data_IF_443636922562
#
_entry.id   IF_443636922562
#
_cell.length_a   1.000
_cell.length_b   1.000
_cell.length_c   1.000
_cell.angle_alpha   90.00
_cell.angle_beta   90.00
_cell.angle_gamma   90.00
#
_symmetry.space_group_name_H-M   'P 1'
#
loop_
_entity.id
_entity.type
_entity.pdbx_description
1 polymer ?
#
# COMPACT_ATOMS: atom_id res chain seq x y z
N UNK A 1 -7.06 -31.29 -11.88
CA UNK A 1 -6.04 -30.57 -11.90
C UNK A 1 -6.58 -28.97 -11.13
N UNK A 2 -6.19 -28.94 -10.05
CA UNK A 2 -6.66 -26.84 -10.14
C UNK A 2 -5.77 -26.17 -9.67
N UNK A 3 -6.27 -24.87 -10.23
CA UNK A 3 -5.46 -23.98 -10.40
C UNK A 3 -5.93 -22.67 -10.21
N UNK A 4 -5.06 -21.25 -9.59
CA UNK A 4 -5.95 -20.14 -9.53
C UNK A 4 -5.33 -19.25 -10.30
N UNK A 5 -6.32 -18.44 -10.78
CA UNK A 5 -5.74 -17.06 -11.33
C UNK A 5 -5.67 -16.00 -11.12
N UNK A 6 -5.63 -14.85 -11.03
CA UNK A 6 -6.17 -13.26 -10.60
C UNK A 6 -5.62 -12.52 -11.44
N UNK A 7 -6.60 -12.03 -11.90
CA UNK A 7 -6.74 -10.88 -12.89
C UNK A 7 -6.43 -10.21 -12.79
N UNK A 8 -4.95 -9.26 -13.53
CA UNK A 8 -4.33 -8.14 -13.65
C UNK A 8 -5.45 -7.05 -14.33
N UNK A 9 -4.89 -5.46 -14.42
CA UNK A 9 -5.54 -4.78 -15.37
C UNK A 9 -5.42 -5.06 -17.27
N UNK A 10 -4.14 -5.56 -16.99
CA UNK A 10 -3.30 -6.12 -18.45
C UNK A 10 -4.29 -7.06 -18.88
N UNK A 11 -4.65 -7.87 -18.37
CA UNK A 11 -5.85 -9.46 -18.61
C UNK A 11 -7.13 -8.54 -19.27
N UNK A 12 -7.65 -8.50 -18.20
CA UNK A 12 -8.78 -7.41 -18.77
C UNK A 12 -8.64 -6.28 -20.28
N UNK A 13 -8.14 -5.94 -20.00
CA UNK A 13 -7.95 -4.89 -21.40
C UNK A 13 -7.46 -5.63 -22.79
N UNK A 14 -6.97 -6.50 -22.75
CA UNK A 14 -6.27 -7.12 -24.02
C UNK A 14 -6.93 -8.12 -24.02
N UNK A 15 -7.75 -9.28 -23.04
CA UNK A 15 -8.54 -10.09 -23.23
C UNK A 15 -8.05 -11.36 -23.22
N UNK A 16 -6.70 -11.63 -22.68
CA UNK A 16 -5.61 -12.38 -22.28
C UNK A 16 -5.66 -13.50 -21.17
N UNK A 17 -5.23 -14.48 -20.46
CA UNK A 17 -4.48 -14.30 -19.37
C UNK A 17 -2.99 -15.28 -19.51
N UNK A 18 -2.06 -15.09 -18.54
CA UNK A 18 -0.97 -15.88 -18.58
C UNK A 18 -0.67 -16.82 -18.30
N UNK A 19 0.04 -17.10 -18.72
CA UNK A 19 0.42 -19.07 -18.80
C UNK A 19 1.17 -19.13 -17.61
N UNK A 20 0.72 -18.84 -16.35
CA UNK A 20 1.04 -19.42 -15.05
C UNK A 20 1.97 -21.20 -15.21
N UNK A 21 2.33 -21.34 -14.22
CA UNK A 21 3.10 -22.69 -14.42
C UNK A 21 1.96 -24.02 -14.18
N UNK A 22 1.25 -24.10 -13.55
CA UNK A 22 -0.16 -24.75 -13.28
C UNK A 22 -0.98 -24.81 -14.95
N UNK A 23 -1.18 -23.77 -15.78
CA UNK A 23 -1.50 -23.64 -16.86
C UNK A 23 -0.79 -24.24 -17.86
N UNK A 24 0.68 -24.28 -18.24
CA UNK A 24 1.65 -24.85 -18.40
C UNK A 24 1.42 -26.34 -18.76
N UNK A 25 1.45 -27.21 -17.66
CA UNK A 25 1.20 -28.13 -17.02
C UNK A 25 0.22 -29.03 -17.55
N UNK A 26 -0.89 -27.48 -17.36
CA UNK A 26 -2.27 -28.07 -18.07
C UNK A 26 -2.68 -28.44 -19.32
N UNK A 27 -2.00 -27.75 -20.40
CA UNK A 27 -2.18 -26.97 -21.84
C UNK A 27 -0.91 -27.55 -22.37
N UNK A 28 -0.29 -28.66 -21.80
CA UNK A 28 1.26 -29.00 -22.91
C UNK A 28 0.74 -29.69 -23.62
N UNK A 29 1.18 -29.85 -24.97
CA UNK A 29 1.03 -30.24 -26.24
C UNK A 29 -0.09 -29.37 -27.27
N UNK A 30 -1.05 -28.15 -26.47
CA UNK A 30 -2.28 -28.20 -26.73
C UNK A 30 -2.14 -26.25 -27.16
N UNK A 31 -2.21 -26.49 -28.98
CA UNK A 31 -2.26 -24.78 -29.76
C UNK A 31 -3.66 -24.13 -29.08
N UNK A 32 -5.11 -25.08 -29.07
CA UNK A 32 -6.48 -24.50 -29.23
C UNK A 32 -6.75 -25.02 -27.82
N UNK A 33 -7.22 -24.54 -26.62
CA UNK A 33 -7.42 -24.62 -25.34
C UNK A 33 -9.33 -24.74 -25.68
N UNK A 34 -10.11 -25.68 -24.91
CA UNK A 34 -11.06 -25.40 -24.94
C UNK A 34 -11.91 -25.07 -23.48
N UNK A 35 -12.21 -23.65 -22.90
CA UNK A 35 -12.31 -23.47 -21.99
C UNK A 35 -14.04 -23.33 -21.68
N UNK A 36 -14.81 -24.28 -20.23
CA UNK A 36 -15.97 -23.91 -20.07
C UNK A 36 -16.45 -23.34 -18.90
N UNK A 37 -17.69 -22.12 -18.92
CA UNK A 37 -17.57 -21.58 -17.93
C UNK A 37 -18.87 -22.24 -16.91
N UNK A 38 -18.94 -21.43 -15.72
CA UNK A 38 -19.95 -22.07 -14.46
C UNK A 38 -21.43 -22.00 -15.43
N UNK A 39 -21.91 -21.60 -16.91
CA UNK A 39 -23.53 -21.76 -17.68
C UNK A 39 -22.91 -22.91 -18.40
N UNK A 40 -21.98 -23.90 -18.16
CA UNK A 40 -21.88 -24.33 -19.34
C UNK A 40 -21.61 -24.26 -20.74
N UNK A 41 -21.47 -23.02 -21.39
CA UNK A 41 -20.84 -21.92 -22.31
C UNK A 41 -19.23 -22.38 -22.76
N UNK A 42 -19.19 -22.63 -23.89
CA UNK A 42 -17.62 -23.28 -24.14
C UNK A 42 -17.32 -22.03 -24.96
N UNK A 43 -15.65 -22.03 -24.20
CA UNK A 43 -15.02 -20.88 -24.91
C UNK A 43 -13.56 -21.52 -25.86
N UNK A 44 -13.03 -21.05 -27.18
CA UNK A 44 -12.42 -21.57 -27.86
C UNK A 44 -11.38 -20.43 -27.72
N UNK A 45 -9.78 -20.85 -27.15
CA UNK A 45 -8.95 -19.89 -26.86
C UNK A 45 -7.45 -20.20 -27.71
N UNK A 46 -6.87 -19.36 -28.04
CA UNK A 46 -5.33 -20.26 -28.24
C UNK A 46 -4.42 -19.52 -27.60
N UNK A 47 -3.85 -20.72 -27.34
CA UNK A 47 -2.67 -20.56 -26.77
C UNK A 47 -1.30 -20.22 -27.40
N UNK A 48 -0.64 -19.11 -27.08
CA UNK A 48 0.12 -18.59 -27.63
C UNK A 48 1.51 -18.89 -26.68
N UNK A 49 2.36 -19.71 -27.28
CA UNK A 49 3.73 -20.15 -26.42
C UNK A 49 4.34 -18.76 -26.25
N UNK A 50 4.62 -18.13 -27.47
CA UNK A 50 5.91 -17.61 -27.10
C UNK A 50 5.75 -16.08 -26.43
N UNK A 51 4.28 -15.18 -26.09
CA UNK A 51 4.30 -14.12 -26.09
C UNK A 51 3.71 -15.38 -24.01
N UNK A 52 3.55 -16.31 -23.92
CA UNK A 52 3.27 -17.17 -22.89
C UNK A 52 2.04 -16.98 -22.30
N UNK A 53 0.53 -16.35 -23.04
CA UNK A 53 -0.71 -16.40 -23.01
C UNK A 53 -1.60 -16.98 -23.71
N UNK A 54 -2.75 -16.96 -23.37
CA UNK A 54 -3.99 -17.49 -23.85
C UNK A 54 -4.91 -16.46 -23.97
N UNK A 55 -5.47 -16.30 -25.45
CA UNK A 55 -6.03 -15.57 -25.69
C UNK A 55 -7.13 -16.02 -25.81
N UNK A 56 -8.38 -15.13 -25.94
CA UNK A 56 -10.63 -15.52 -26.57
C UNK A 56 -10.77 -14.99 -24.77
N UNK A 57 -10.61 -15.13 -23.95
CA UNK A 57 -11.10 -14.88 -22.82
C UNK A 57 -11.52 -13.70 -22.44
N UNK A 58 -11.57 -12.76 -23.10
CA UNK A 58 -12.53 -10.99 -23.27
C UNK A 58 -13.66 -11.49 -23.08
N UNK A 59 -14.71 -12.32 -24.02
CA UNK A 59 -15.81 -12.42 -23.88
C UNK A 59 -16.21 -12.62 -22.30
N UNK A 60 -15.63 -13.85 -21.87
CA UNK A 60 -16.22 -14.13 -20.54
C UNK A 60 -15.71 -13.20 -19.65
N UNK A 61 -15.23 -12.59 -19.64
CA UNK A 61 -14.64 -11.50 -18.22
C UNK A 61 -15.86 -10.24 -18.62
N UNK A 62 -16.21 -10.15 -19.33
CA UNK A 62 -17.50 -8.89 -20.09
C UNK A 62 -18.81 -9.44 -19.47
N UNK A 63 -19.36 -10.84 -19.75
CA UNK A 63 -19.83 -11.54 -19.44
C UNK A 63 -20.20 -11.55 -17.86
N UNK A 64 -19.48 -11.96 -16.94
CA UNK A 64 -19.18 -12.23 -15.84
C UNK A 64 -18.68 -11.26 -15.35
N UNK A 65 -18.36 -9.45 -15.81
CA UNK A 65 -18.21 -8.28 -15.40
C UNK A 65 -16.67 -8.69 -14.29
N UNK A 66 -16.11 -9.08 -14.26
CA UNK A 66 -14.56 -9.45 -13.72
C UNK A 66 -13.84 -8.07 -13.43
N UNK A 67 -13.24 -7.88 -12.16
CA UNK A 67 -12.40 -6.63 -12.36
C UNK A 67 -10.94 -6.91 -11.52
N UNK A 68 -10.61 -6.27 -11.63
CA UNK A 68 -8.68 -6.15 -11.07
C UNK A 68 -8.87 -6.85 -10.01
N UNK A 69 -8.05 -7.75 -9.89
CA UNK A 69 -8.01 -8.80 -8.74
C UNK A 69 -9.07 -9.34 -8.40
N UNK A 70 -9.73 -10.21 -9.41
CA UNK A 70 -10.59 -10.87 -9.11
C UNK A 70 -10.07 -12.10 -9.44
N UNK A 71 -10.24 -13.44 -8.90
CA UNK A 71 -9.97 -14.95 -8.96
C UNK A 71 -11.00 -15.67 -9.87
N UNK A 72 -10.39 -16.27 -10.50
CA UNK A 72 -10.93 -17.38 -11.36
C UNK A 72 -9.95 -18.84 -11.41
N UNK A 73 -10.79 -19.79 -10.88
CA UNK A 73 -10.33 -20.57 -10.55
C UNK A 73 -10.69 -21.90 -11.75
N UNK A 74 -8.90 -22.59 -12.19
CA UNK A 74 -9.27 -23.34 -13.41
C UNK A 74 -9.66 -24.81 -13.23
N UNK A 75 -10.17 -25.63 -13.56
CA UNK A 75 -10.18 -27.04 -13.09
C UNK A 75 -9.91 -27.86 -14.55
N UNK A 76 -8.88 -28.86 -14.48
CA UNK A 76 -8.68 -29.60 -15.87
C UNK A 76 -9.85 -30.93 -15.98
N UNK A 77 -11.01 -30.79 -16.42
CA UNK A 77 -12.06 -31.95 -16.50
C UNK A 77 -11.25 -33.13 -17.35
N UNK A 78 -12.06 -34.03 -16.81
CA UNK A 78 -11.77 -35.54 -18.12
C UNK A 78 -11.91 -35.60 -19.19
N UNK A 79 -12.88 -34.63 -19.76
CA UNK A 79 -12.36 -34.71 -21.35
C UNK A 79 -11.38 -33.90 -21.79
N UNK A 80 -10.29 -32.82 -20.88
CA UNK A 80 -9.04 -32.25 -21.44
C UNK A 80 -9.74 -30.63 -21.90
N UNK A 81 -10.79 -30.73 -21.10
CA UNK A 81 -11.03 -29.51 -21.30
C UNK A 81 -11.16 -28.12 -20.23
N UNK A 82 -10.95 -27.39 -19.66
CA UNK A 82 -10.83 -26.36 -18.82
C UNK A 82 -12.17 -25.72 -18.11
N UNK A 83 -12.13 -25.88 -16.86
CA UNK A 83 -13.66 -25.15 -16.50
C UNK A 83 -12.72 -24.03 -15.41
N UNK A 84 -13.77 -22.90 -15.85
CA UNK A 84 -13.83 -21.19 -15.86
C UNK A 84 -14.74 -21.37 -14.38
N UNK A 85 -14.38 -21.38 -13.20
CA UNK A 85 -15.17 -21.06 -11.81
C UNK A 85 -14.61 -19.32 -11.78
N UNK A 86 -15.59 -18.25 -11.66
CA UNK A 86 -15.23 -17.06 -10.80
C UNK A 86 -15.48 -16.99 -9.53
N UNK A 87 -14.39 -16.71 -9.14
CA UNK A 87 -14.83 -16.19 -7.62
C UNK A 87 -15.58 -14.91 -7.09
N UNK A 88 -16.60 -14.46 -7.83
CA UNK A 88 -16.74 -13.32 -7.54
C UNK A 88 -17.15 -12.82 -6.02
N UNK A 89 -16.97 -12.18 -5.68
CA UNK A 89 -17.02 -11.24 -4.57
C UNK A 89 -18.58 -10.20 -5.17
N UNK A 90 -18.99 -10.42 -5.76
CA UNK A 90 -20.43 -9.44 -6.16
C UNK A 90 -21.34 -10.26 -6.73
N UNK A 91 -22.21 -10.50 -6.25
CA UNK A 91 -23.79 -11.22 -7.05
C UNK A 91 -23.96 -10.17 -7.83
N UNK A 92 -24.29 -10.65 -8.89
CA UNK A 92 -25.17 -9.97 -10.57
C UNK A 92 -26.36 -9.66 -9.75
N UNK A 93 -26.71 -8.15 -9.57
CA UNK A 93 -28.08 -7.85 -9.19
C UNK A 93 -28.76 -8.25 -11.07
N UNK A 94 -30.21 -8.15 -11.26
CA UNK A 94 -30.95 -8.37 -12.17
C UNK A 94 -31.12 -6.91 -13.10
N UNK A 95 -30.63 -6.50 -14.03
CA UNK A 95 -30.83 -5.75 -14.97
C UNK A 95 -32.30 -4.66 -14.94
N UNK A 96 -32.10 -3.46 -14.24
CA UNK A 96 -33.63 -2.96 -14.58
C UNK A 96 -33.52 -2.25 -16.22
N UNK A 97 -34.61 -2.12 -16.98
CA UNK A 97 -35.07 -1.82 -18.35
C UNK A 97 -35.07 -0.53 -18.78
N UNK A 98 -33.89 -0.37 -19.12
CA UNK A 98 -34.23 1.48 -20.23
C UNK A 98 -35.22 2.05 -20.08
N UNK A 99 -34.93 2.87 -20.08
CA UNK A 99 -36.28 4.18 -19.86
C UNK A 99 -34.92 5.23 -20.71
N UNK A 100 -35.56 5.77 -22.14
CA UNK A 100 -35.10 6.89 -23.14
C UNK A 100 -35.50 8.41 -22.61
N UNK A 101 -34.12 9.09 -22.81
CA UNK A 101 -34.48 10.30 -23.55
C UNK A 101 -35.12 11.63 -22.82
N UNK A 102 -34.25 12.54 -22.14
CA UNK A 102 -35.04 13.64 -22.45
C UNK A 102 -33.87 15.21 -22.18
N UNK A 103 -33.52 15.37 -23.33
CA UNK A 103 -32.80 17.12 -23.79
C UNK A 103 -33.54 18.06 -23.60
N UNK A 104 -33.37 18.79 -23.01
CA UNK A 104 -33.77 20.37 -22.72
C UNK A 104 -32.65 21.41 -23.77
N UNK A 105 -33.75 21.90 -24.16
CA UNK A 105 -34.09 23.06 -25.64
C UNK A 105 -33.11 24.28 -25.25
N UNK A 106 -32.56 24.77 -26.09
CA UNK A 106 -32.11 26.20 -25.96
C UNK A 106 -32.72 26.98 -26.46
N UNK A 107 -32.51 28.28 -24.91
CA UNK A 107 -33.63 29.82 -25.34
C UNK A 107 -32.47 30.58 -25.86
N UNK A 108 -32.97 31.55 -27.20
CA UNK A 108 -31.98 32.45 -27.77
C UNK A 108 -32.20 33.61 -27.00
N UNK A 109 -30.52 34.30 -26.17
CA UNK A 109 -30.52 35.61 -26.57
C UNK A 109 -30.56 36.39 -27.41
N UNK A 110 -31.17 37.43 -27.52
CA UNK A 110 -31.28 38.78 -28.29
C UNK A 110 -29.90 39.35 -28.02
N UNK A 111 -29.59 39.81 -29.19
CA UNK A 111 -28.43 40.79 -29.73
C UNK A 111 -28.61 41.92 -29.40
N UNK A 112 -28.10 43.00 -28.81
CA UNK A 112 -28.60 44.64 -29.46
C UNK A 112 -26.50 45.04 -29.04
N UNK A 113 -26.36 46.38 -30.03
CA UNK A 113 -25.36 46.48 -30.73
C UNK A 113 -25.32 47.81 -30.18
N UNK A 114 -24.00 48.00 -29.89
CA UNK A 114 -22.90 48.78 -30.51
C UNK A 114 -23.46 50.64 -30.18
N UNK A 115 -21.95 51.47 -29.49
CA UNK A 115 -20.74 51.24 -30.18
C UNK A 115 -19.71 51.82 -29.87
N UNK A 116 -18.47 52.01 -30.62
CA UNK A 116 -16.77 51.94 -30.50
C UNK A 116 -16.62 52.98 -30.34
N UNK A 117 -15.19 53.58 -29.75
CA UNK A 117 -14.61 54.67 -29.49
C UNK A 117 -12.84 54.11 -29.39
N UNK A 118 -11.96 54.47 -30.82
CA UNK A 118 -10.52 53.72 -30.45
C UNK A 118 -9.92 55.25 -30.21
N UNK A 119 -8.28 55.24 -30.09
CA UNK A 119 -7.75 54.64 -29.47
C UNK A 119 -6.52 55.04 -28.64
N UNK A 120 -5.52 54.31 -28.40
CA UNK A 120 -4.19 54.61 -27.83
C UNK A 120 -2.93 55.83 -28.34
N UNK A 121 -2.50 56.21 -27.69
CA UNK A 121 -0.94 56.06 -28.18
C UNK A 121 0.12 55.78 -26.93
N UNK A 122 1.69 55.26 -27.24
CA UNK A 122 2.41 54.23 -26.73
C UNK A 122 3.09 54.85 -25.71
N UNK A 123 4.06 54.42 -24.83
CA UNK A 123 5.09 54.65 -24.11
C UNK A 123 5.56 54.87 -22.94
N UNK A 124 6.38 54.43 -21.92
CA UNK A 124 7.37 54.10 -21.94
C UNK A 124 7.64 52.59 -21.30
N UNK A 125 8.97 51.86 -21.79
CA UNK A 125 9.17 50.74 -21.23
C UNK A 125 10.31 51.63 -20.18
N UNK A 126 10.36 51.61 -18.40
CA UNK A 126 11.23 52.25 -18.05
C UNK A 126 11.74 50.74 -16.79
N UNK A 127 12.50 50.03 -16.84
CA UNK A 127 13.14 48.79 -16.54
C UNK A 127 13.69 49.92 -14.99
N UNK A 128 12.83 49.27 -14.03
CA UNK A 128 13.39 49.96 -12.47
C UNK A 128 14.39 48.73 -12.28
N UNK A 129 15.68 49.45 -11.70
CA UNK A 129 16.68 48.30 -10.99
C UNK A 129 16.55 47.81 -9.97
N UNK A 130 16.85 46.59 -9.38
CA UNK A 130 16.62 45.69 -8.52
C UNK A 130 16.38 47.20 -7.16
N UNK A 131 15.68 47.58 -6.50
CA UNK A 131 15.76 47.66 -5.06
C UNK A 131 15.41 46.84 -4.47
N UNK A 132 16.62 46.04 -3.94
CA UNK A 132 16.42 44.50 -2.89
C UNK A 132 15.89 45.72 -1.79
N UNK A 133 14.49 45.56 -1.89
CA UNK A 133 13.76 45.59 -0.59
C UNK A 133 13.24 44.67 0.64
N UNK A 134 14.65 45.46 1.19
CA UNK A 134 14.80 43.95 2.57
C UNK A 134 13.23 44.58 3.33
N UNK A 135 12.22 43.89 2.44
CA UNK A 135 10.84 43.36 3.40
C UNK A 135 11.67 42.51 4.67
N UNK A 136 11.35 43.08 5.99
CA UNK A 136 11.35 42.19 7.14
C UNK A 136 10.37 41.12 6.85
N UNK A 137 11.37 39.66 6.55
CA UNK A 137 10.33 38.58 6.29
C UNK A 137 8.89 38.62 7.52
N UNK A 138 8.25 39.18 7.51
CA UNK A 138 7.02 39.10 8.21
C UNK A 138 7.00 37.59 9.26
N UNK A 139 7.64 37.62 10.03
CA UNK A 139 8.02 36.27 10.87
C UNK A 139 6.68 34.88 10.15
N UNK A 140 7.47 34.22 9.57
CA UNK A 140 6.82 33.02 9.86
C UNK A 140 6.24 32.48 10.88
N UNK A 141 5.30 32.49 11.15
CA UNK A 141 4.36 31.80 12.32
C UNK A 141 5.00 30.33 12.07
N UNK A 142 5.51 30.35 13.28
CA UNK A 142 6.20 29.11 13.77
C UNK A 142 4.89 27.80 13.45
N UNK A 143 5.09 27.09 12.17
CA UNK A 143 4.69 26.11 11.82
C UNK A 143 3.35 25.50 12.83
N UNK A 144 2.48 25.39 13.07
CA UNK A 144 2.42 24.37 14.16
C UNK A 144 2.82 22.92 13.79
N UNK A 145 3.50 22.34 15.63
CA UNK A 145 4.23 20.78 15.58
C UNK A 145 3.74 19.64 15.01
N UNK A 146 1.94 19.70 14.41
CA UNK A 146 1.57 18.68 14.07
C UNK A 146 2.13 18.91 12.44
N UNK A 147 2.22 20.14 11.65
CA UNK A 147 2.14 20.13 10.52
C UNK A 147 3.58 19.74 10.25
N UNK A 148 4.48 20.17 10.76
CA UNK A 148 5.89 19.56 10.98
C UNK A 148 6.28 17.97 11.05
N UNK A 149 5.41 17.19 11.85
CA UNK A 149 5.16 16.19 12.10
C UNK A 149 4.25 15.44 10.66
N UNK A 150 3.70 15.74 10.63
CA UNK A 150 2.80 15.43 8.84
C UNK A 150 4.04 15.63 7.78
N UNK A 151 4.71 16.81 7.84
CA UNK A 151 5.81 16.94 6.75
C UNK A 151 6.57 15.38 6.91
N UNK A 152 7.53 15.30 7.94
CA UNK A 152 8.09 14.65 8.65
C UNK A 152 7.74 12.87 8.15
N UNK A 153 6.74 12.98 8.44
CA UNK A 153 5.95 11.63 7.83
C UNK A 153 5.71 11.63 6.56
N UNK A 154 6.40 12.52 5.40
CA UNK A 154 5.86 12.60 3.98
C UNK A 154 4.95 13.50 3.93
N UNK A 155 4.08 13.91 3.94
CA UNK A 155 2.80 14.78 3.21
C UNK A 155 3.13 15.64 3.30
N UNK A 156 2.44 16.25 2.06
CA UNK A 156 2.72 17.94 1.60
C UNK A 156 1.74 18.44 1.48
N UNK A 157 1.81 19.97 2.26
CA UNK A 157 0.45 21.28 2.60
C UNK A 157 0.49 21.14 1.15
N UNK A 158 -1.25 21.18 0.80
CA UNK A 158 -1.50 21.47 -0.90
C UNK A 158 -2.38 23.10 0.07
N UNK A 159 -2.36 24.31 -0.66
CA UNK A 159 -2.87 25.78 -0.26
C UNK A 159 -4.22 25.15 -1.22
N UNK A 160 -5.36 25.53 -0.29
CA UNK A 160 -6.82 25.61 0.01
C UNK A 160 -6.98 26.59 0.31
N UNK A 161 -8.30 27.29 0.23
CA UNK A 161 -8.81 28.51 0.49
C UNK A 161 -9.58 27.87 2.01
N UNK A 162 -10.25 27.20 1.76
CA UNK A 162 -11.30 26.22 2.76
C UNK A 162 -11.10 25.41 3.63
N UNK A 163 -10.27 24.72 3.38
CA UNK A 163 -9.70 23.51 4.03
C UNK A 163 -8.15 23.33 4.59
N UNK A 164 -7.36 23.14 5.39
CA UNK A 164 -5.95 22.66 5.19
C UNK A 164 -6.02 21.58 4.65
N UNK A 165 -5.12 21.37 3.80
CA UNK A 165 -5.28 19.76 3.34
C UNK A 165 -3.92 19.24 3.05
N UNK A 166 -3.15 17.99 3.46
CA UNK A 166 -2.51 17.30 3.20
C UNK A 166 -2.35 16.33 2.09
N UNK A 167 -1.62 15.78 1.70
CA UNK A 167 -1.22 14.83 0.86
C UNK A 167 0.07 14.14 0.84
N UNK A 168 -0.47 12.94 0.73
CA UNK A 168 0.85 11.76 0.81
C UNK A 168 0.88 11.25 -0.76
N UNK A 169 1.64 10.86 -1.41
CA UNK A 169 1.97 10.46 -2.79
C UNK A 169 3.11 9.08 -2.38
N UNK A 170 2.10 7.86 -2.41
CA UNK A 170 2.52 6.33 -2.36
C UNK A 170 2.49 6.11 -3.93
N UNK A 171 3.42 6.65 -4.73
CA UNK A 171 3.74 6.50 -6.00
C UNK A 171 2.69 6.62 -6.89
N UNK A 172 2.19 5.17 -7.62
CA UNK A 172 0.61 5.62 -8.12
C UNK A 172 -1.15 5.87 -7.61
N UNK A 173 -1.32 5.90 -6.31
CA UNK A 173 -1.53 6.20 -5.52
C UNK A 173 -1.39 6.84 -4.50
N UNK A 174 -2.37 7.76 -4.00
CA UNK A 174 -1.99 8.69 -2.89
C UNK A 174 -3.87 9.08 -2.38
N UNK A 175 -3.18 9.89 -1.34
CA UNK A 175 -4.85 10.01 -0.86
C UNK A 175 -4.15 11.79 0.06
N UNK A 176 -5.61 12.24 0.24
CA UNK A 176 -5.58 13.37 0.64
C UNK A 176 -6.26 13.46 1.82
N UNK A 177 -5.58 14.20 3.34
CA UNK A 177 -6.61 14.26 4.19
C UNK A 177 -6.53 15.96 4.41
N UNK A 178 -7.92 16.32 5.34
CA UNK A 178 -8.21 17.51 5.26
C UNK A 178 -7.73 17.36 6.69
N UNK A 179 -7.66 18.59 7.55
CA UNK A 179 -7.13 18.56 8.76
C UNK A 179 -6.91 19.57 9.29
N UNK A 180 -7.90 20.06 9.92
CA UNK A 180 -7.90 21.62 11.25
C UNK A 180 -8.08 21.66 12.67
N UNK A 181 -7.51 22.91 13.34
CA UNK A 181 -7.24 22.73 14.77
C UNK A 181 -8.29 22.77 15.30
N UNK A 182 -9.13 22.24 16.58
CA UNK A 182 -10.34 22.48 17.03
C UNK A 182 -10.30 23.83 17.09
N UNK A 183 -11.74 24.67 16.82
CA UNK A 183 -12.39 25.73 17.46
C UNK A 183 -11.67 26.72 16.37
N UNK A 184 -10.27 26.46 15.19
CA UNK A 184 -9.97 27.35 14.51
C UNK A 184 -10.53 26.70 13.11
N UNK A 185 -11.08 25.80 12.60
CA UNK A 185 -11.65 25.57 11.21
C UNK A 185 -12.84 24.94 11.29
N UNK A 186 -13.81 25.58 10.58
CA UNK A 186 -15.22 24.84 10.81
C UNK A 186 -15.63 23.65 10.55
N UNK A 187 -15.73 22.71 11.25
CA UNK A 187 -16.50 21.50 10.47
C UNK A 187 -16.45 21.17 9.60
N UNK A 188 -17.65 21.66 8.99
CA UNK A 188 -18.54 21.89 7.44
C UNK A 188 -17.72 21.74 6.85
N UNK A 189 -16.57 22.46 6.82
CA UNK A 189 -15.76 22.79 5.23
C UNK A 189 -15.13 21.48 5.10
N UNK A 190 -14.39 20.92 6.48
CA UNK A 190 -13.82 19.60 6.72
C UNK A 190 -14.63 18.40 5.93
N UNK A 191 -15.89 18.78 6.37
CA UNK A 191 -16.68 17.32 6.13
C UNK A 191 -17.19 18.05 4.37
N UNK A 192 -17.36 18.82 4.10
CA UNK A 192 -17.54 19.20 2.67
C UNK A 192 -16.13 18.57 1.72
N UNK A 193 -15.20 18.65 2.11
CA UNK A 193 -13.92 18.72 1.29
C UNK A 193 -14.23 16.99 1.25
N UNK A 194 -14.15 16.10 2.12
CA UNK A 194 -14.62 14.51 2.10
C UNK A 194 -15.49 14.67 1.24
N UNK A 195 -16.99 15.09 1.23
CA UNK A 195 -18.18 14.86 0.04
C UNK A 195 -17.74 14.97 -0.92
N UNK A 196 -17.11 16.22 -1.62
CA UNK A 196 -16.85 16.70 -2.61
C UNK A 196 -15.83 15.93 -3.48
N UNK A 197 -15.08 14.93 -3.07
CA UNK A 197 -14.30 13.81 -3.02
C UNK A 197 -12.90 14.57 -3.10
N UNK A 198 -12.61 15.60 -2.68
CA UNK A 198 -11.13 16.18 -2.38
C UNK A 198 -10.12 16.13 -1.52
N UNK A 199 -10.74 15.38 -0.69
CA UNK A 199 -9.96 14.54 0.99
C UNK A 199 -10.84 13.14 0.60
N UNK A 200 -10.09 12.11 1.09
CA UNK A 200 -10.00 10.51 1.40
C UNK A 200 -10.71 10.82 3.03
N UNK A 201 -9.84 11.56 4.06
CA UNK A 201 -10.11 11.80 5.14
C UNK A 201 -10.57 12.84 5.13
N UNK A 202 -11.18 13.36 6.60
CA UNK A 202 -11.49 14.46 7.27
C UNK A 202 -11.06 14.54 8.80
N UNK A 203 -10.47 15.02 9.66
CA UNK A 203 -9.83 14.59 10.63
C UNK A 203 -9.65 16.34 11.47
N UNK A 204 -9.95 16.05 12.56
CA UNK A 204 -9.83 17.50 13.31
C UNK A 204 -8.49 17.09 14.64
N UNK A 205 -7.76 17.96 14.20
CA UNK A 205 -6.75 18.24 15.32
C UNK A 205 -7.13 18.82 17.32
N UNK A 206 -7.19 17.75 17.75
CA UNK A 206 -7.16 17.95 19.77
C UNK A 206 -6.53 18.15 20.32
N UNK A 207 -6.12 18.18 21.13
CA UNK A 207 -4.94 17.81 22.11
C UNK A 207 -5.39 17.17 22.85
N UNK A 208 -4.52 15.83 23.65
CA UNK A 208 -4.70 14.86 24.21
C UNK A 208 -5.54 15.13 25.47
N UNK A 209 -5.61 16.25 26.14
CA UNK A 209 -5.96 16.04 27.51
C UNK A 209 -7.76 16.80 27.56
N UNK A 210 -7.73 17.23 25.73
CA UNK A 210 -9.34 17.61 24.99
C UNK A 210 -10.31 16.65 24.53
N UNK A 211 -8.95 15.36 24.34
CA UNK A 211 -9.62 14.36 23.13
C UNK A 211 -11.02 13.71 23.62
N UNK A 212 -10.95 13.26 25.18
CA UNK A 212 -12.34 12.81 25.35
C UNK A 212 -14.11 13.85 25.65
N UNK A 213 -13.18 14.95 25.53
CA UNK A 213 -14.75 16.11 25.64
C UNK A 213 -15.06 16.13 23.72
N UNK A 214 -14.11 15.96 23.24
CA UNK A 214 -14.67 16.16 21.89
C UNK A 214 -14.80 14.60 20.87
N UNK A 215 -14.76 13.97 21.20
CA UNK A 215 -14.88 12.34 20.87
C UNK A 215 -16.27 12.40 20.26
N UNK A 216 -17.12 12.75 21.05
CA UNK A 216 -18.28 12.03 21.13
C UNK A 216 -19.18 12.73 20.00
N UNK A 217 -18.74 14.33 19.54
CA UNK A 217 -18.92 14.87 18.72
C UNK A 217 -18.32 14.44 17.21
N UNK A 218 -17.19 14.13 17.08
CA UNK A 218 -16.53 13.95 15.98
C UNK A 218 -16.95 12.54 15.33
N UNK A 219 -17.39 11.55 16.12
CA UNK A 219 -17.68 10.34 15.90
C UNK A 219 -19.54 10.17 15.41
N UNK A 220 -20.00 11.40 15.94
CA UNK A 220 -21.68 11.47 15.13
C UNK A 220 -21.27 12.06 13.31
N UNK A 221 -20.62 13.38 13.66
CA UNK A 221 -19.80 13.83 12.14
C UNK A 221 -19.01 13.01 11.58
N UNK A 222 -18.50 11.83 11.95
CA UNK A 222 -17.53 10.84 11.28
C UNK A 222 -16.18 11.19 11.31
N UNK A 223 -15.49 12.54 11.86
CA UNK A 223 -14.43 13.20 11.53
C UNK A 223 -13.61 12.13 12.25
N UNK A 224 -12.37 12.28 11.90
CA UNK A 224 -11.45 10.96 12.96
C UNK A 224 -10.73 12.11 13.64
N UNK A 225 -10.62 11.44 14.76
CA UNK A 225 -9.35 12.12 15.92
C UNK A 225 -7.96 12.19 16.04
N UNK A 226 -7.44 13.53 15.44
CA UNK A 226 -6.01 13.38 15.91
C UNK A 226 -5.27 14.29 16.99
N UNK A 227 -4.32 13.63 17.88
CA UNK A 227 -3.39 14.51 18.63
C UNK A 227 -1.75 15.06 18.10
N UNK A 228 -1.91 16.32 18.52
CA UNK A 228 -0.47 16.88 17.95
C UNK A 228 0.68 15.80 18.36
N UNK A 229 0.69 15.45 19.61
CA UNK A 229 1.28 14.72 20.45
C UNK A 229 1.91 13.30 19.42
N UNK A 230 0.06 12.37 19.36
CA UNK A 230 0.30 11.58 18.64
C UNK A 230 0.78 11.51 17.30
N UNK A 231 0.50 12.77 16.41
CA UNK A 231 1.56 12.63 15.15
C UNK A 231 3.18 13.05 15.45
N UNK A 232 3.48 13.56 16.95
CA UNK A 232 5.23 13.64 16.76
C UNK A 232 5.74 12.71 17.28
N UNK A 233 4.90 11.70 18.13
CA UNK A 233 5.40 10.02 18.41
C UNK A 233 5.43 9.45 17.48
N UNK A 234 4.16 9.31 16.70
CA UNK A 234 4.50 8.88 15.05
C UNK A 234 5.70 9.05 14.32
N UNK A 235 6.20 10.49 14.09
CA UNK A 235 7.21 10.85 13.46
C UNK A 235 8.30 10.19 14.51
N UNK A 236 8.89 10.42 15.70
CA UNK A 236 9.80 10.00 16.31
C UNK A 236 9.91 8.61 15.54
N UNK A 237 9.33 7.06 15.99
CA UNK A 237 8.75 6.05 15.57
C UNK A 237 9.90 5.81 14.19
N UNK A 238 9.47 6.65 13.33
CA UNK A 238 9.79 6.75 11.97
C UNK A 238 11.47 6.51 11.82
N UNK A 239 12.12 6.78 12.84
CA UNK A 239 13.32 6.55 13.05
C UNK A 239 14.19 5.18 13.46
N UNK A 240 13.12 4.42 13.80
CA UNK A 240 13.00 3.09 14.17
C UNK A 240 12.57 2.09 13.23
N UNK A 241 11.75 2.44 12.86
CA UNK A 241 11.30 1.74 11.64
C UNK A 241 10.20 2.50 10.42
N UNK A 242 10.61 1.74 9.00
CA UNK A 242 10.21 2.89 8.08
C UNK A 242 8.04 3.23 8.28
N UNK A 243 7.96 4.05 9.37
CA UNK A 243 6.73 4.27 9.49
C UNK A 243 6.32 5.56 8.70
N UNK A 244 5.18 5.66 8.30
CA UNK A 244 4.91 7.02 7.22
C UNK A 244 3.39 6.96 6.60
N UNK A 245 3.10 7.26 5.80
CA UNK A 245 1.79 7.99 5.31
C UNK A 245 0.90 6.40 5.06
N UNK A 246 1.24 5.24 4.99
CA UNK A 246 0.30 3.82 4.86
C UNK A 246 -0.17 3.89 6.61
N UNK A 247 0.76 3.91 7.66
CA UNK A 247 0.30 3.51 9.03
C UNK A 247 -0.48 4.69 9.42
N UNK A 248 -0.37 6.13 9.01
CA UNK A 248 -1.22 7.11 9.34
C UNK A 248 -2.52 6.84 8.65
N UNK A 249 -2.65 6.16 7.61
CA UNK A 249 -3.83 6.12 6.84
C UNK A 249 -4.56 4.72 7.42
N UNK A 250 -3.74 3.32 8.36
CA UNK A 250 -4.72 2.69 8.86
C UNK A 250 -4.69 3.14 10.34
N UNK A 251 -4.06 4.27 10.89
CA UNK A 251 -4.97 4.85 12.26
C UNK A 251 -6.72 5.63 11.81
N UNK A 252 -6.50 6.59 10.80
CA UNK A 252 -7.51 7.30 9.83
C UNK A 252 -9.11 6.46 9.64
N UNK A 253 -8.31 5.66 9.01
CA UNK A 253 -9.47 4.62 8.99
C UNK A 253 -10.38 3.96 10.57
N UNK A 254 -9.45 3.97 11.49
CA UNK A 254 -9.78 3.65 12.60
C UNK A 254 -10.94 5.19 12.88
N UNK A 255 -10.54 5.99 12.47
CA UNK A 255 -11.56 6.92 13.15
C UNK A 255 -10.30 7.96 14.10
N UNK A 256 -9.38 7.19 14.74
CA UNK A 256 -8.78 8.01 15.55
C UNK A 256 -6.73 7.90 15.51
N UNK A 257 -6.39 9.23 15.77
CA UNK A 257 -4.53 8.88 16.14
C UNK A 257 -4.43 9.94 16.99
N UNK A 258 -4.64 9.15 18.30
CA UNK A 258 -4.41 9.67 19.81
C UNK A 258 -3.46 8.87 20.16
N UNK A 259 -2.67 9.21 21.30
CA UNK A 259 -1.82 8.54 22.09
C UNK A 259 -1.56 6.98 22.41
N UNK A 260 -2.87 6.29 22.72
CA UNK A 260 -3.31 5.07 22.89
C UNK A 260 -3.12 4.56 21.68
N UNK A 261 -3.68 4.65 20.46
CA UNK A 261 -3.32 4.21 19.19
C UNK A 261 -2.23 3.92 18.67
N UNK A 262 -1.39 5.59 18.62
CA UNK A 262 -0.13 5.13 18.28
C UNK A 262 0.95 4.19 19.40
N UNK A 263 0.37 4.22 20.56
CA UNK A 263 0.73 3.56 21.12
C UNK A 263 0.95 1.38 20.86
N UNK A 264 -0.08 1.65 20.80
CA UNK A 264 -0.41 0.08 20.16
C UNK A 264 0.09 -0.01 18.91
N UNK A 265 0.44 0.62 18.15
CA UNK A 265 1.84 0.60 16.78
C UNK A 265 2.66 0.57 17.04
N UNK A 266 3.47 1.33 18.58
CA UNK A 266 4.50 0.77 19.04
C UNK A 266 5.21 -0.14 18.92
N UNK A 267 4.22 -0.82 20.23
CA UNK A 267 3.81 -1.98 20.41
C UNK A 267 4.24 -3.47 19.31
N UNK A 268 3.41 -2.71 18.46
CA UNK A 268 3.28 -3.43 17.06
C UNK A 268 4.79 -4.09 16.85
N UNK A 269 5.39 -2.60 16.36
CA UNK A 269 6.76 -2.19 15.91
C UNK A 269 7.75 -2.84 16.80
N UNK A 270 7.43 -3.17 18.55
CA UNK A 270 8.45 -3.49 19.14
C UNK A 270 8.63 -4.82 19.37
N UNK A 271 7.04 -5.33 18.73
CA UNK A 271 7.54 -6.75 18.93
C UNK A 271 8.25 -7.24 17.17
N UNK A 272 8.75 -6.58 16.19
CA UNK A 272 9.18 -6.57 15.18
C UNK A 272 10.84 -6.10 15.73
N UNK A 273 11.24 -5.59 16.57
CA UNK A 273 12.23 -4.76 16.61
C UNK A 273 12.78 -5.88 17.87
N UNK A 274 11.70 -6.73 18.74
CA UNK A 274 12.34 -7.55 19.91
C UNK A 274 12.48 -9.34 18.67
N UNK A 275 12.04 -9.34 17.80
CA UNK A 275 12.08 -10.51 16.94
C UNK A 275 13.43 -10.40 16.21
N UNK A 276 14.07 -9.31 15.85
CA UNK A 276 15.26 -8.69 15.62
C UNK A 276 16.11 -8.85 16.92
N UNK A 277 16.33 -8.28 17.84
CA UNK A 277 16.78 -8.72 18.74
C UNK A 277 17.45 -10.13 19.02
N UNK A 278 15.84 -11.52 19.38
CA UNK A 278 16.07 -12.82 18.94
C UNK A 278 16.76 -13.24 18.40
N UNK A 279 17.05 -12.83 16.65
CA UNK A 279 17.46 -13.65 15.78
C UNK A 279 18.84 -12.75 15.95
N UNK A 280 19.50 -11.65 16.24
CA UNK A 280 20.50 -11.54 16.70
C UNK A 280 21.41 -11.93 17.65
N UNK A 281 20.61 -12.47 19.01
CA UNK A 281 20.94 -13.45 19.85
C UNK A 281 21.26 -14.43 19.64
N UNK A 282 20.09 -15.60 18.75
CA UNK A 282 20.78 -16.66 18.26
C UNK A 282 21.84 -16.70 17.13
N UNK A 283 21.90 -16.00 16.17
CA UNK A 283 23.23 -15.81 15.93
C UNK A 283 24.11 -15.45 16.90
N UNK A 284 24.24 -14.90 17.54
CA UNK A 284 25.53 -14.90 18.38
C UNK A 284 25.65 -16.10 18.92
N UNK A 285 24.85 -17.11 20.05
CA UNK A 285 24.70 -18.58 20.57
C UNK A 285 25.24 -19.13 19.08
N UNK A 286 25.10 -18.93 18.17
CA UNK A 286 25.88 -20.36 16.99
C UNK A 286 27.16 -19.93 16.65
N UNK A 287 27.63 -18.85 17.06
CA UNK A 287 29.04 -18.68 17.13
C UNK A 287 30.03 -19.60 17.81
N UNK A 288 28.99 -20.29 18.64
CA UNK A 288 29.85 -21.13 19.76
C UNK A 288 29.85 -22.75 19.42
N UNK A 289 29.45 -22.43 18.21
CA UNK A 289 29.57 -23.72 17.33
C UNK A 289 30.68 -23.55 16.08
N UNK A 290 31.81 -24.38 15.63
CA UNK A 290 32.14 -24.35 14.42
C UNK A 290 31.71 -24.70 13.30
N UNK A 291 31.93 -24.44 12.22
CA UNK A 291 31.41 -24.46 10.96
C UNK A 291 31.48 -26.27 10.83
N UNK A 292 30.63 -26.83 9.58
CA UNK A 292 30.52 -28.14 9.51
C UNK A 292 30.13 -29.51 11.04
N UNK A 293 29.60 -28.73 11.82
CA UNK A 293 29.40 -29.43 12.97
C UNK A 293 27.55 -29.47 13.05
N UNK A 294 27.55 -30.45 13.44
CA UNK A 294 26.21 -30.80 13.51
C UNK A 294 25.80 -30.65 15.60
N UNK A 295 24.00 -29.74 15.53
CA UNK A 295 24.01 -29.85 16.99
C UNK A 295 22.60 -29.93 17.01
N UNK A 296 21.46 -30.13 18.29
CA UNK A 296 20.49 -30.27 18.23
C UNK A 296 19.97 -28.81 18.94
N UNK A 297 18.66 -28.74 18.41
CA UNK A 297 18.13 -27.45 19.12
C UNK A 297 18.03 -27.23 20.72
N UNK A 298 17.73 -28.67 21.59
CA UNK A 298 17.94 -28.13 23.15
C UNK A 298 19.42 -28.04 23.64
N UNK A 299 20.50 -28.11 22.90
CA UNK A 299 21.96 -27.79 23.02
C UNK A 299 22.20 -26.33 22.69
N UNK A 300 21.41 -25.75 21.93
CA UNK A 300 21.27 -24.31 21.05
C UNK A 300 20.34 -23.82 22.58
N UNK A 301 19.37 -24.18 22.89
CA UNK A 301 18.34 -23.46 23.72
C UNK A 301 19.15 -23.58 25.39
N UNK A 302 20.28 -24.33 25.73
CA UNK A 302 21.19 -24.57 27.01
C UNK A 302 22.07 -23.63 26.90
N UNK A 303 22.55 -23.30 25.60
CA UNK A 303 23.13 -22.08 25.36
C UNK A 303 22.93 -20.66 25.50
N UNK A 304 21.37 -20.81 25.04
CA UNK A 304 20.73 -19.48 25.13
C UNK A 304 20.18 -18.76 26.63
N UNK A 305 20.26 -20.06 27.70
CA UNK A 305 19.76 -19.60 29.12
C UNK A 305 19.15 -18.92 29.04
N UNK A 306 19.28 -17.68 29.90
CA UNK A 306 18.36 -16.54 30.28
C UNK A 306 17.94 -15.25 29.86
N UNK A 307 18.46 -15.51 28.23
CA UNK A 307 17.69 -14.44 27.21
C UNK A 307 16.38 -14.82 26.90
N UNK A 308 15.44 -15.05 27.52
CA UNK A 308 13.90 -15.54 27.71
C UNK A 308 13.55 -15.24 26.40
N UNK A 309 14.07 -15.51 25.55
CA UNK A 309 13.74 -16.29 24.03
C UNK A 309 13.14 -18.03 24.43
N UNK A 310 11.83 -17.98 23.92
CA UNK A 310 11.24 -19.51 23.96
C UNK A 310 11.79 -20.57 22.90
N UNK A 311 11.18 -21.67 23.05
CA UNK A 311 11.75 -22.46 21.58
C UNK A 311 11.02 -22.48 20.49
N UNK A 312 9.97 -22.26 20.47
CA UNK A 312 9.30 -21.86 18.95
C UNK A 312 9.38 -20.78 18.37
N UNK A 313 10.32 -19.75 18.84
CA UNK A 313 10.72 -18.94 18.43
C UNK A 313 12.14 -19.25 17.67
N UNK A 314 13.06 -19.77 18.75
CA UNK A 314 14.42 -20.04 18.26
C UNK A 314 14.21 -20.98 16.96
N UNK A 315 13.24 -21.97 17.09
CA UNK A 315 13.13 -23.32 15.51
C UNK A 315 12.57 -22.41 14.93
N UNK A 316 11.59 -21.65 14.85
CA UNK A 316 11.46 -20.67 13.41
C UNK A 316 12.42 -19.45 12.97
N UNK A 317 13.57 -19.28 14.00
CA UNK A 317 14.72 -18.75 13.07
C UNK A 317 15.41 -19.36 12.54
N UNK A 318 15.30 -21.14 12.71
CA UNK A 318 16.60 -21.81 12.62
C UNK A 318 16.21 -22.43 11.16
N UNK A 319 14.90 -22.46 11.29
CA UNK A 319 13.82 -22.53 9.68
C UNK A 319 14.38 -21.33 8.79
N UNK A 320 14.48 -20.28 9.27
CA UNK A 320 14.46 -18.92 8.50
C UNK A 320 16.26 -19.10 7.72
N UNK A 321 16.55 -19.20 8.86
CA UNK A 321 18.37 -19.18 8.59
C UNK A 321 18.73 -21.13 7.74
N UNK A 322 18.22 -21.68 7.55
CA UNK A 322 18.30 -22.80 6.46
C UNK A 322 17.48 -22.48 5.68
N UNK A 323 16.57 -21.57 5.31
CA UNK A 323 16.22 -21.33 3.76
C UNK A 323 17.33 -20.62 3.40
N UNK A 324 16.92 -20.30 2.06
CA UNK A 324 17.32 -18.62 1.02
C UNK A 324 16.60 -17.13 1.64
N UNK A 325 17.40 -16.99 1.92
CA UNK A 325 18.88 -16.25 1.42
C UNK A 325 19.70 -16.41 2.24
N UNK A 326 19.68 -16.87 3.33
CA UNK A 326 20.74 -17.48 4.45
C UNK A 326 21.75 -18.49 4.16
N UNK A 327 20.69 -19.93 3.98
CA UNK A 327 21.56 -20.78 4.00
C UNK A 327 22.60 -21.53 4.72
N UNK A 328 22.52 -20.88 6.22
CA UNK A 328 23.40 -21.06 7.26
C UNK A 328 23.58 -22.25 7.62
N UNK A 329 22.23 -22.79 7.79
CA UNK A 329 22.48 -24.07 8.44
C UNK A 329 21.23 -25.08 7.30
N UNK A 330 21.71 -26.52 7.39
CA UNK A 330 21.13 -27.15 6.67
C UNK A 330 20.60 -28.11 8.26
N UNK A 331 19.37 -28.21 7.72
CA UNK A 331 18.14 -29.49 8.70
C UNK A 331 18.45 -30.67 8.17
N UNK A 332 18.96 -30.81 8.87
CA UNK A 332 19.05 -32.30 9.01
C UNK A 332 17.69 -34.01 9.47
N UNK A 333 17.17 -33.36 10.51
CA UNK A 333 16.09 -34.06 11.31
C UNK A 333 15.31 -33.11 12.25
N UNK A 334 13.92 -33.55 12.02
CA UNK A 334 13.72 -32.42 13.36
C UNK A 334 14.47 -32.07 14.71
N UNK A 335 14.43 -30.53 14.90
CA UNK A 335 15.43 -30.37 15.70
C UNK A 335 16.86 -30.59 15.98
N UNK A 336 16.84 -31.09 14.87
CA UNK A 336 18.64 -31.60 14.24
C UNK A 336 18.80 -30.67 13.34
N UNK A 337 20.30 -29.71 13.34
CA UNK A 337 20.92 -28.99 12.40
C UNK A 337 22.03 -29.25 12.11
N UNK A 338 22.85 -28.79 11.37
CA UNK A 338 24.18 -28.43 10.88
C UNK A 338 24.16 -27.20 9.92
N UNK A 339 25.36 -26.57 11.44
CA UNK A 339 26.01 -25.29 10.94
C UNK A 339 27.27 -25.32 9.46
N UNK A 340 26.72 -24.87 8.46
CA UNK A 340 27.01 -25.01 6.98
C UNK A 340 28.58 -24.35 7.10
N UNK A 341 28.60 -23.01 7.56
CA UNK A 341 30.07 -22.31 7.63
C UNK A 341 29.68 -21.79 8.74
N UNK A 342 30.72 -20.96 9.14
CA UNK A 342 30.61 -19.35 10.14
C UNK A 342 29.39 -18.78 10.00
N UNK A 343 28.98 -18.04 11.51
CA UNK A 343 28.10 -16.84 11.14
C UNK A 343 28.48 -16.01 10.24
N UNK A 344 30.31 -15.34 10.74
CA UNK A 344 30.44 -14.41 10.36
C UNK A 344 30.69 -14.66 8.60
N UNK A 345 31.33 -15.65 8.04
CA UNK A 345 31.04 -15.86 6.51
C UNK A 345 29.64 -16.31 6.18
N UNK A 346 29.11 -16.21 6.07
CA UNK A 346 27.01 -16.46 5.83
C UNK A 346 27.14 -15.01 5.88
N UNK A 347 27.02 -14.31 7.38
CA UNK A 347 26.88 -12.70 7.10
C UNK A 347 27.32 -11.93 6.17
N UNK A 348 28.85 -11.95 6.02
CA UNK A 348 29.55 -11.68 4.69
C UNK A 348 29.32 -11.64 3.42
N UNK A 349 28.92 -13.10 3.38
CA UNK A 349 27.98 -13.86 1.89
C UNK A 349 27.09 -13.24 1.37
N UNK A 350 25.73 -12.79 2.86
CA UNK A 350 24.53 -12.10 2.13
C UNK A 350 24.78 -10.64 2.14
N UNK A 351 25.79 -10.11 3.23
CA UNK A 351 26.09 -8.21 3.18
C UNK A 351 26.58 -8.28 1.36
N UNK A 352 27.59 -8.90 0.93
CA UNK A 352 27.83 -8.72 -0.76
C UNK A 352 26.78 -9.17 -1.82
N UNK A 353 26.20 -10.28 -1.31
CA UNK A 353 24.55 -10.77 -1.94
C UNK A 353 23.75 -9.09 -2.12
N UNK A 354 23.37 -8.63 -0.93
CA UNK A 354 22.49 -7.66 -0.55
C UNK A 354 23.50 -6.37 -1.36
N UNK A 355 24.37 -6.44 -1.54
CA UNK A 355 25.00 -5.41 -1.98
C UNK A 355 25.33 -4.67 -3.68
N UNK A 356 25.75 -5.88 -4.02
CA UNK A 356 25.56 -6.31 -5.33
C UNK A 356 24.52 -6.49 -6.05
N UNK A 357 22.77 -6.55 -5.20
CA UNK A 357 22.02 -6.39 -6.20
C UNK A 357 20.86 -5.11 -5.83
N UNK A 358 21.92 -4.42 -4.58
CA UNK A 358 21.21 -2.82 -4.63
C UNK A 358 22.14 -1.82 -5.54
N UNK A 359 23.26 -2.30 -6.33
CA UNK A 359 23.86 -1.60 -7.35
C UNK A 359 23.09 -1.82 -8.75
N UNK A 360 22.52 -3.39 -9.07
CA UNK A 360 22.12 -3.48 -10.11
C UNK A 360 20.62 -2.98 -9.83
N UNK A 361 19.82 -2.40 -9.03
CA UNK A 361 18.67 -1.85 -9.11
C UNK A 361 18.96 -0.34 -8.78
N UNK A 362 20.16 0.07 -8.38
CA UNK A 362 20.35 1.58 -8.34
C UNK A 362 21.14 2.06 -10.16
N UNK A 363 21.20 0.30 -11.52
CA UNK A 363 21.56 1.14 -12.89
C UNK A 363 20.29 1.10 -13.66
#
# INVERSE_FOLDING_TARGET
MRGRYVLTSACLHTGTMSLTRTLREMLEGVERARFVDEDGEVWECWVNRADGRVEGLAPYYQKRRLGINDIIWLTLQEDGSIALEAATARQPKPRPAVAAKAEPVREPVEVEAQPAGKPAPKRVRVTPYPKTVLYPQEGSEPSPAYVQALETLGFQRVQDQRAPIYRAHLGRRGYAVALGRYGEVDLKDLLAARREGRVAYAAVVVTESEKEAVKAELRELRLALVTPEALTHLARLRSLFPVGPVELERLLKQGRVDLDAVEALAHEIDRWVGERAAFSTVLIALTDYPAQQVFLLEDLMENLGESGIDRETVAAILEVLAGPPFLLLRRLAPGEYLLRETVADALGHLAEYALSLRNRLMS
#
